data_IF_194548128014
#
_entry.id   IF_194548128014
#
_cell.length_a   1.000
_cell.length_b   1.000
_cell.length_c   1.000
_cell.angle_alpha   90.00
_cell.angle_beta   90.00
_cell.angle_gamma   90.00
#
_symmetry.space_group_name_H-M   'P 1'
#
loop_
_entity.id
_entity.type
_entity.pdbx_description
1 polymer ?
#
# COMPACT_ATOMS: atom_id res chain seq x y z
N UNK A 1 12.49 -27.20 -9.25
CA UNK A 1 11.18 -26.26 -10.26
C UNK A 1 10.64 -25.66 -9.29
N UNK A 2 9.75 -24.40 -9.36
CA UNK A 2 8.82 -23.75 -9.25
C UNK A 2 7.01 -24.71 -8.84
N UNK A 3 6.79 -25.29 -7.80
CA UNK A 3 5.77 -26.08 -7.32
C UNK A 3 4.98 -25.86 -6.27
N UNK A 4 4.31 -27.01 -5.69
CA UNK A 4 3.20 -27.02 -4.79
C UNK A 4 3.46 -26.15 -3.48
N UNK A 5 5.04 -27.08 -3.27
CA UNK A 5 5.95 -26.79 -1.75
C UNK A 5 5.82 -24.77 -1.71
N UNK A 6 6.54 -24.71 -3.07
CA UNK A 6 6.81 -23.18 -3.25
C UNK A 6 5.36 -22.14 -2.82
N UNK A 7 4.73 -22.91 -3.62
CA UNK A 7 3.58 -21.64 -3.37
C UNK A 7 2.51 -21.73 -1.89
N UNK A 8 2.92 -23.01 -1.41
CA UNK A 8 2.09 -23.38 -0.37
C UNK A 8 3.17 -22.24 0.70
N UNK A 9 4.53 -22.14 0.27
CA UNK A 9 5.28 -21.06 1.86
C UNK A 9 4.90 -19.60 1.69
N UNK A 10 4.75 -19.55 -0.01
CA UNK A 10 4.39 -17.84 -0.20
C UNK A 10 3.18 -17.34 0.18
N UNK A 11 2.78 -18.17 0.35
CA UNK A 11 0.75 -18.10 0.35
C UNK A 11 0.66 -17.83 2.21
N UNK A 12 1.52 -18.84 2.94
CA UNK A 12 2.06 -18.60 4.48
C UNK A 12 2.66 -16.96 5.13
N UNK A 13 4.01 -16.83 3.73
CA UNK A 13 4.49 -15.44 4.39
C UNK A 13 3.35 -14.41 3.68
N UNK A 14 3.14 -14.29 2.59
CA UNK A 14 1.63 -13.38 2.24
C UNK A 14 0.95 -13.04 3.27
N UNK A 15 0.13 -14.13 3.47
CA UNK A 15 -0.43 -13.60 4.89
C UNK A 15 0.03 -12.95 6.30
N UNK A 16 1.32 -13.69 6.61
CA UNK A 16 2.13 -13.14 7.57
C UNK A 16 2.77 -11.55 7.54
N UNK A 17 3.16 -11.33 6.59
CA UNK A 17 4.25 -10.13 6.25
C UNK A 17 3.23 -8.69 6.57
N UNK A 18 2.02 -8.97 6.35
CA UNK A 18 1.15 -7.58 6.25
C UNK A 18 1.12 -7.42 7.93
N UNK A 19 1.13 -8.33 8.63
CA UNK A 19 1.02 -8.04 10.41
C UNK A 19 2.25 -7.49 10.48
N UNK A 20 3.40 -7.85 10.44
CA UNK A 20 4.79 -7.70 10.67
C UNK A 20 4.50 -6.38 10.37
N UNK A 21 4.33 -5.45 8.90
CA UNK A 21 4.23 -4.23 8.54
C UNK A 21 3.54 -3.43 9.59
N UNK A 22 2.46 -4.14 9.80
CA UNK A 22 1.30 -3.20 11.11
C UNK A 22 2.34 -2.75 12.29
N UNK A 23 3.02 -3.73 12.86
CA UNK A 23 3.97 -3.75 13.83
C UNK A 23 4.69 -2.52 13.34
N UNK A 24 5.42 -2.68 12.35
CA UNK A 24 6.53 -1.77 11.98
C UNK A 24 5.86 0.22 11.59
N UNK A 25 4.98 -0.48 11.16
CA UNK A 25 4.03 1.13 10.93
C UNK A 25 3.31 1.46 12.55
N UNK A 26 3.32 1.03 13.34
CA UNK A 26 2.94 1.51 14.96
C UNK A 26 4.60 2.23 15.20
N UNK A 27 5.56 1.10 15.63
CA UNK A 27 7.01 1.60 15.80
C UNK A 27 7.55 2.88 14.89
N UNK A 28 7.19 3.00 13.71
CA UNK A 28 7.22 4.08 13.17
C UNK A 28 6.80 5.53 13.42
N UNK A 29 5.42 4.99 13.63
CA UNK A 29 4.36 6.20 14.00
C UNK A 29 4.82 6.88 15.82
N UNK A 30 5.12 5.57 16.52
CA UNK A 30 5.97 6.38 17.78
C UNK A 30 6.96 7.18 17.76
N UNK A 31 8.32 6.98 16.82
CA UNK A 31 9.27 7.53 16.40
C UNK A 31 8.81 8.94 15.69
N UNK A 32 7.60 9.03 15.02
CA UNK A 32 7.10 9.93 14.68
C UNK A 32 6.74 11.00 15.61
N UNK A 33 6.02 10.24 16.70
CA UNK A 33 5.56 11.10 17.39
C UNK A 33 6.66 11.90 18.85
N UNK A 34 7.48 11.20 18.71
CA UNK A 34 8.52 11.81 19.60
C UNK A 34 9.55 12.99 19.28
N UNK A 35 9.27 13.43 17.71
CA UNK A 35 9.72 14.57 17.35
C UNK A 35 9.12 15.52 16.57
N UNK A 36 7.51 15.12 16.37
CA UNK A 36 6.70 15.58 15.71
C UNK A 36 6.75 15.47 13.83
N UNK A 37 5.96 16.06 13.25
CA UNK A 37 5.67 16.41 12.13
C UNK A 37 6.71 17.51 11.30
N UNK A 38 7.62 17.47 10.29
CA UNK A 38 8.09 18.52 9.59
C UNK A 38 7.09 19.14 8.89
N UNK A 39 7.54 20.02 8.60
CA UNK A 39 6.67 21.16 7.82
C UNK A 39 7.07 21.39 6.19
N UNK A 40 6.88 22.19 5.38
CA UNK A 40 7.17 22.86 4.12
C UNK A 40 8.41 23.72 4.11
N UNK A 41 8.47 24.63 5.13
CA UNK A 41 9.63 25.60 5.26
C UNK A 41 10.77 24.85 5.79
N UNK A 42 10.96 23.64 6.66
CA UNK A 42 12.31 23.01 7.43
C UNK A 42 12.59 23.72 8.55
N UNK A 43 11.60 24.22 8.89
CA UNK A 43 11.87 25.39 10.21
C UNK A 43 11.42 24.23 11.47
N UNK A 44 11.70 25.01 12.93
CA UNK A 44 10.49 24.69 13.64
C UNK A 44 9.07 24.86 13.70
N UNK A 45 8.28 24.09 13.89
CA UNK A 45 7.34 24.35 13.94
C UNK A 45 6.29 24.88 15.34
N UNK A 46 7.28 24.68 15.69
CA UNK A 46 6.39 24.59 17.85
C UNK A 46 5.91 25.93 18.31
N UNK A 47 6.37 27.03 17.20
CA UNK A 47 5.73 28.51 17.60
C UNK A 47 4.43 28.42 17.27
N UNK A 48 3.71 27.43 16.40
CA UNK A 48 2.26 27.52 15.10
C UNK A 48 1.60 26.23 15.19
N UNK A 49 1.84 25.25 15.93
CA UNK A 49 0.64 24.13 16.06
C UNK A 49 -0.50 24.15 16.16
N UNK A 50 -1.13 23.38 15.62
CA UNK A 50 -2.52 23.25 15.78
C UNK A 50 -3.06 22.08 16.45
N UNK A 51 -4.13 21.36 16.92
CA UNK A 51 -4.43 20.50 17.49
C UNK A 51 -4.88 19.73 15.95
N UNK A 52 -4.41 17.78 16.02
CA UNK A 52 -4.99 17.69 14.97
C UNK A 52 -6.38 17.31 14.65
N UNK A 53 -7.37 17.36 15.79
CA UNK A 53 -8.31 17.24 15.88
C UNK A 53 -8.90 19.07 15.34
N UNK A 54 -10.14 19.70 14.91
CA UNK A 54 -10.67 18.46 13.36
C UNK A 54 -9.73 19.19 12.46
N UNK A 55 -8.47 19.62 12.62
CA UNK A 55 -7.95 20.21 11.24
C UNK A 55 -7.51 18.66 10.34
N UNK A 56 -6.66 18.41 10.61
CA UNK A 56 -5.70 17.16 10.08
C UNK A 56 -7.30 15.83 9.82
N UNK A 57 -7.90 16.08 10.64
CA UNK A 57 -8.94 14.82 10.52
C UNK A 57 -10.15 15.13 9.24
N UNK A 58 -10.02 16.66 9.36
CA UNK A 58 -10.87 16.57 7.87
C UNK A 58 -10.08 16.55 6.85
N UNK A 59 -9.15 16.91 6.78
CA UNK A 59 -8.21 17.17 5.67
C UNK A 59 -8.20 15.75 5.14
N UNK A 60 -7.77 14.79 6.00
CA UNK A 60 -7.25 13.37 5.87
C UNK A 60 -9.15 12.64 5.01
N UNK A 61 -9.89 12.83 5.85
CA UNK A 61 -11.05 12.38 5.51
C UNK A 61 -11.58 12.75 3.74
N UNK A 62 -11.19 13.85 3.19
CA UNK A 62 -11.12 14.63 2.13
C UNK A 62 -10.17 13.84 1.08
N UNK A 63 -8.99 13.32 1.86
CA UNK A 63 -8.01 12.35 1.15
C UNK A 63 -8.35 11.35 0.92
N UNK A 64 -9.29 10.53 2.29
CA UNK A 64 -9.96 9.34 2.03
C UNK A 64 -10.65 9.10 0.43
N UNK A 65 -11.66 9.75 0.46
CA UNK A 65 -12.26 9.96 -0.12
C UNK A 65 -12.32 10.49 -1.33
N UNK A 66 -11.46 11.19 -1.80
CA UNK A 66 -10.68 11.17 -2.94
C UNK A 66 -9.85 9.32 -3.78
N UNK A 67 -9.06 8.90 -2.74
CA UNK A 67 -8.52 7.83 -3.26
C UNK A 67 -9.45 6.31 -3.19
N UNK A 68 -10.46 6.55 -2.26
CA UNK A 68 -11.54 5.44 -2.62
C UNK A 68 -11.96 5.80 -4.03
N UNK A 69 -12.74 6.92 -3.98
CA UNK A 69 -13.36 7.67 -5.36
C UNK A 69 -12.47 6.54 -6.62
N UNK A 70 -11.39 6.99 -6.88
CA UNK A 70 -10.56 6.70 -7.77
C UNK A 70 -10.21 4.93 -7.69
N UNK A 71 -9.97 4.27 -6.35
CA UNK A 71 -9.64 2.97 -6.71
C UNK A 71 -11.28 2.27 -7.39
N UNK A 72 -12.22 2.88 -6.75
CA UNK A 72 -13.70 2.22 -6.91
C UNK A 72 -13.91 2.49 -8.39
N UNK A 73 -13.51 3.52 -9.18
CA UNK A 73 -13.47 4.02 -10.61
C UNK A 73 -12.45 3.12 -11.32
N UNK A 74 -11.58 2.88 -10.68
CA UNK A 74 -10.75 1.61 -11.66
C UNK A 74 -11.40 0.33 -11.59
N UNK A 75 -11.73 -0.07 -10.40
CA UNK A 75 -12.49 -1.10 -10.36
C UNK A 75 -13.81 -1.72 -10.82
N UNK A 76 -14.43 -0.41 -11.47
CA UNK A 76 -16.15 -0.87 -11.92
C UNK A 76 -15.63 -0.36 -13.16
N UNK A 77 -15.02 0.37 -13.57
CA UNK A 77 -14.72 0.91 -15.37
C UNK A 77 -13.62 -0.21 -15.75
N UNK A 78 -12.73 -0.45 -15.67
CA UNK A 78 -11.43 -0.74 -16.16
C UNK A 78 -10.68 -1.34 -14.91
N UNK A 79 -10.96 -3.04 -14.76
CA UNK A 79 -10.59 -3.63 -13.12
C UNK A 79 -8.79 -4.09 -13.64
N UNK A 80 -8.93 -4.44 -14.86
CA UNK A 80 -7.55 -5.20 -15.84
C UNK A 80 -6.25 -4.19 -16.42
N UNK A 81 -6.92 -2.38 -15.96
CA UNK A 81 -6.08 -1.87 -16.75
C UNK A 81 -4.97 -1.54 -15.85
N UNK A 82 -4.35 -1.79 -14.95
CA UNK A 82 -3.31 -2.32 -14.29
C UNK A 82 -2.53 -3.97 -13.81
N UNK A 83 -3.60 -4.64 -15.07
CA UNK A 83 -3.01 -6.31 -15.05
C UNK A 83 -2.02 -6.52 -15.82
N UNK A 84 -2.00 -7.64 -16.19
CA UNK A 84 -1.41 -8.60 -17.09
C UNK A 84 -2.26 -9.68 -17.96
N UNK A 85 -2.45 -9.54 -19.09
CA UNK A 85 -3.61 -10.47 -19.70
C UNK A 85 -3.33 -11.89 -19.64
N UNK A 86 -1.59 -12.20 -19.72
CA UNK A 86 -0.92 -13.50 -19.36
C UNK A 86 -1.08 -14.18 -18.54
N UNK A 87 -1.91 -13.11 -17.50
CA UNK A 87 -2.02 -13.49 -15.98
C UNK A 87 -3.40 -14.96 -16.03
N UNK A 88 -3.95 -14.31 -17.21
CA UNK A 88 -5.48 -15.45 -17.17
C UNK A 88 -4.92 -16.81 -17.64
N UNK A 89 -4.04 -17.17 -18.07
CA UNK A 89 -3.35 -18.36 -18.61
C UNK A 89 -2.71 -19.13 -17.41
N UNK A 90 -2.94 -20.50 -17.19
CA UNK A 90 -2.19 -21.24 -16.50
C UNK A 90 -1.15 -21.54 -16.35
N UNK A 91 -0.49 -21.07 -15.50
CA UNK A 91 0.77 -21.48 -15.65
C UNK A 91 1.31 -22.73 -16.18
N UNK A 92 2.37 -22.48 -16.66
CA UNK A 92 2.88 -23.80 -17.62
C UNK A 92 4.27 -23.85 -17.06
N UNK A 93 5.21 -24.52 -16.59
CA UNK A 93 6.68 -24.67 -16.10
C UNK A 93 7.51 -25.49 -17.42
N UNK A 94 6.74 -25.51 -18.56
CA UNK A 94 8.15 -25.75 -19.77
C UNK A 94 7.42 -24.59 -21.10
N UNK A 95 6.58 -23.38 -20.53
CA UNK A 95 6.67 -22.22 -21.47
C UNK A 95 6.89 -21.19 -20.47
N UNK A 96 7.90 -20.23 -21.07
CA UNK A 96 7.92 -19.03 -20.85
C UNK A 96 7.02 -17.90 -21.84
N UNK A 97 5.93 -17.28 -21.03
CA UNK A 97 5.38 -15.95 -21.74
C UNK A 97 6.74 -15.01 -22.61
N UNK A 98 6.32 -14.70 -24.14
CA UNK A 98 7.13 -13.86 -25.27
C UNK A 98 7.67 -12.90 -24.39
N UNK A 99 6.47 -12.21 -23.87
CA UNK A 99 6.85 -10.89 -23.17
C UNK A 99 7.11 -10.71 -21.71
N UNK A 100 7.44 -11.49 -20.53
CA UNK A 100 7.31 -11.48 -19.39
C UNK A 100 7.76 -10.09 -18.64
N UNK A 101 6.54 -9.59 -17.80
CA UNK A 101 7.06 -8.32 -16.94
C UNK A 101 6.15 -8.85 -16.03
N UNK A 102 7.45 -8.28 -14.59
CA UNK A 102 6.57 -7.75 -13.16
C UNK A 102 5.54 -7.62 -12.99
#
# INVERSE_FOLDING_TARGET
TIGDPTLKRFFVLHFLVPFVMLVMVMIHILYLHDHGSSNPLGVSSDMDCVPFHPYYSASDLVGILAMVSINVGVCLVAPDYFGNAANFIKADPMKTPIHIQP
#
